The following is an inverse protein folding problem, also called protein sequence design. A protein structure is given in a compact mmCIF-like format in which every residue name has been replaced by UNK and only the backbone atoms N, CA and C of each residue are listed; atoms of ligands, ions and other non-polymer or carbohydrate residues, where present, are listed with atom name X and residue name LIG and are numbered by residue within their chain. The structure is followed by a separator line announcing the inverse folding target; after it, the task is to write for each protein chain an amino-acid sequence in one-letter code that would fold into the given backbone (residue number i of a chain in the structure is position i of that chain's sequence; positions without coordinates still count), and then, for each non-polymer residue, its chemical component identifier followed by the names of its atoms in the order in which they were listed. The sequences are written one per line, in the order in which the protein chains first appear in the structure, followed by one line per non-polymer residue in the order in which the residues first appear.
data_IF_013449392342
#
_entry.id   IF_013449392342
#
_cell.length_a   1.000
_cell.length_b   1.000
_cell.length_c   1.000
_cell.angle_alpha   90.00
_cell.angle_beta   90.00
_cell.angle_gamma   90.00
#
_symmetry.space_group_name_H-M   'P 1'
#
loop_
_entity.id
_entity.type
_entity.pdbx_description
1 polymer ?
#
# COMPACT_ATOMS: atom_id res chain seq x y z
N UNK A 1 3.65 -17.51 4.45
CA UNK A 1 5.13 -17.80 4.56
C UNK A 1 4.74 -18.50 5.70
N UNK A 2 5.72 -19.65 5.65
CA UNK A 2 5.98 -20.41 6.94
C UNK A 2 6.65 -20.07 8.26
N UNK A 3 6.40 -21.01 9.41
CA UNK A 3 6.94 -20.55 10.56
C UNK A 3 8.23 -20.28 10.60
N UNK A 4 9.41 -20.97 10.14
CA UNK A 4 11.06 -21.12 9.86
C UNK A 4 11.41 -20.09 9.41
N UNK A 5 10.87 -19.32 8.45
CA UNK A 5 11.01 -18.66 6.71
C UNK A 5 11.35 -17.17 7.54
N UNK A 6 10.66 -16.50 8.65
CA UNK A 6 10.16 -15.43 9.17
C UNK A 6 10.93 -15.05 9.74
N UNK A 7 12.13 -16.33 10.73
CA UNK A 7 13.21 -15.66 11.64
C UNK A 7 14.43 -15.60 10.58
N UNK A 8 14.60 -15.89 9.47
CA UNK A 8 15.65 -15.00 8.84
C UNK A 8 15.01 -13.82 7.10
N UNK A 9 13.63 -14.07 7.01
CA UNK A 9 13.36 -12.59 5.98
C UNK A 9 12.48 -12.49 6.80
N UNK A 10 12.60 -11.05 7.17
CA UNK A 10 12.30 -9.66 8.32
C UNK A 10 11.26 -8.91 6.95
N UNK A 11 11.48 -9.20 5.53
CA UNK A 11 10.56 -8.41 4.74
C UNK A 11 8.95 -9.17 4.29
N UNK A 12 9.32 -10.60 4.50
CA UNK A 12 8.32 -11.58 3.98
C UNK A 12 7.06 -10.98 4.43
N UNK A 13 6.97 -10.32 4.91
CA UNK A 13 5.37 -9.99 5.99
C UNK A 13 5.08 -9.59 6.95
N UNK A 14 5.50 -10.89 8.02
CA UNK A 14 5.58 -10.80 9.15
C UNK A 14 6.85 -11.18 10.32
N UNK A 15 7.17 -10.83 11.05
CA UNK A 15 8.32 -11.50 12.01
C UNK A 15 7.97 -12.08 13.06
N UNK A 16 9.03 -13.11 13.99
CA UNK A 16 8.27 -13.73 14.09
C UNK A 16 8.07 -13.02 15.94
N UNK A 17 9.14 -12.13 16.32
CA UNK A 17 7.96 -11.43 16.98
C UNK A 17 7.03 -10.30 17.38
N UNK A 18 6.75 -9.73 16.09
CA UNK A 18 5.29 -9.46 15.50
C UNK A 18 4.57 -10.55 15.55
N UNK A 19 4.47 -11.59 15.43
CA UNK A 19 3.04 -12.52 15.33
C UNK A 19 2.93 -12.71 16.89
N UNK A 20 4.34 -13.07 17.93
CA UNK A 20 4.18 -13.10 19.10
C UNK A 20 2.91 -11.70 20.05
N UNK A 21 3.95 -10.61 19.67
CA UNK A 21 3.55 -9.44 19.92
C UNK A 21 1.76 -9.19 19.49
N UNK A 22 1.44 -9.67 18.40
CA UNK A 22 0.25 -9.56 17.88
C UNK A 22 -0.61 -10.53 18.76
N UNK A 23 -0.27 -11.81 19.17
CA UNK A 23 -0.84 -12.88 19.73
C UNK A 23 -1.20 -12.30 20.75
N UNK A 24 -0.46 -11.68 21.84
CA UNK A 24 -0.68 -11.23 22.95
C UNK A 24 -1.28 -9.85 23.17
N UNK A 25 -1.19 -9.12 22.10
CA UNK A 25 -2.02 -7.41 22.27
C UNK A 25 -2.35 -7.13 21.21
N UNK A 26 -3.17 -7.63 20.11
CA UNK A 26 -3.71 -7.53 19.14
C UNK A 26 -4.88 -7.79 19.34
N UNK A 27 -5.86 -6.78 19.08
CA UNK A 27 -6.90 -6.97 18.92
C UNK A 27 -7.25 -7.05 17.24
N UNK A 28 -7.84 -7.95 16.55
CA UNK A 28 -8.34 -7.79 14.76
C UNK A 28 -9.76 -6.79 14.43
N UNK A 29 -8.78 -6.33 14.00
CA UNK A 29 -10.07 -4.59 13.18
C UNK A 29 -10.96 -4.75 12.06
N UNK A 30 -9.99 -5.34 11.26
CA UNK A 30 -10.72 -5.87 9.82
C UNK A 30 -9.39 -6.20 8.75
N UNK A 31 -9.82 -6.91 7.47
CA UNK A 31 -8.92 -7.20 6.60
C UNK A 31 -9.76 -6.26 4.99
N UNK A 32 -8.21 -6.19 4.41
CA UNK A 32 -8.39 -5.44 2.87
C UNK A 32 -8.53 -6.48 2.28
N UNK A 33 -9.20 -5.94 0.89
CA UNK A 33 -9.11 -6.65 -0.65
C UNK A 33 -7.72 -7.04 -1.03
N UNK A 34 -6.50 -7.01 -0.50
CA UNK A 34 -5.75 -7.71 -0.39
C UNK A 34 -5.44 -8.86 0.68
N UNK A 35 -5.77 -8.92 1.63
CA UNK A 35 -5.65 -10.01 2.45
C UNK A 35 -4.47 -8.99 3.64
N UNK A 36 -4.74 -7.94 3.34
CA UNK A 36 -3.60 -7.44 5.28
C UNK A 36 -4.57 -7.59 5.76
N UNK A 37 -3.59 -7.54 7.45
CA UNK A 37 -5.01 -7.35 8.16
C UNK A 37 -4.19 -6.52 9.28
N UNK A 38 -5.29 -5.93 9.53
CA UNK A 38 -5.52 -4.65 10.66
C UNK A 38 -5.50 -4.73 11.81
N UNK A 39 -4.41 -4.65 12.96
CA UNK A 39 -4.80 -4.87 14.45
C UNK A 39 -4.36 -3.79 15.51
N UNK A 40 -5.61 -3.73 16.51
CA UNK A 40 -5.26 -2.29 17.35
C UNK A 40 -4.66 -3.18 18.67
N UNK A 41 -3.80 -2.59 19.49
CA UNK A 41 -3.77 -2.57 20.61
C UNK A 41 -4.96 -2.91 21.45
N UNK A 42 -4.90 -4.30 22.32
CA UNK A 42 -6.03 -4.13 22.91
C UNK A 42 -5.85 -3.99 24.42
N UNK A 43 -4.45 -3.83 25.26
CA UNK A 43 -4.36 -3.93 25.99
C UNK A 43 -3.37 -2.56 26.70
N UNK A 44 -3.60 -1.37 27.24
CA UNK A 44 -2.26 -0.39 27.08
C UNK A 44 -2.49 0.50 26.30
N UNK A 45 -1.93 1.97 26.66
CA UNK A 45 -1.39 3.18 25.53
C UNK A 45 -0.24 2.74 24.92
N UNK A 46 -0.03 3.43 23.59
CA UNK A 46 1.09 3.25 22.75
C UNK A 46 2.30 4.32 23.16
N UNK A 47 3.43 4.77 22.41
CA UNK A 47 3.93 6.08 22.83
C UNK A 47 3.12 7.50 22.72
N UNK A 48 2.11 7.59 21.87
CA UNK A 48 1.44 8.84 21.59
C UNK A 48 0.18 8.42 23.10
N UNK A 49 0.10 8.02 23.78
CA UNK A 49 -1.14 7.98 24.18
C UNK A 49 -2.52 7.82 23.87
N UNK A 50 -2.37 6.81 22.65
CA UNK A 50 -3.21 6.00 22.10
C UNK A 50 -2.83 4.98 21.50
N UNK A 51 -3.99 3.95 21.55
CA UNK A 51 -3.42 2.41 21.79
C UNK A 51 -3.16 2.34 19.81
N UNK A 52 -1.63 1.80 20.01
CA UNK A 52 -1.17 1.19 19.13
C UNK A 52 -1.97 0.50 17.55
N UNK A 53 -1.82 0.95 16.51
CA UNK A 53 -2.26 0.49 15.18
C UNK A 53 -1.18 0.09 14.52
N UNK A 54 -1.25 -1.38 13.88
CA UNK A 54 -0.27 -1.79 12.78
C UNK A 54 -1.13 -3.02 11.99
N UNK A 55 -0.31 -2.92 10.98
CA UNK A 55 -0.90 -3.94 9.72
C UNK A 55 -0.24 -5.39 10.19
N UNK A 56 -0.41 -6.42 9.34
CA UNK A 56 0.47 -7.53 9.13
C UNK A 56 -0.09 -7.68 7.52
N UNK A 57 0.98 -7.78 6.77
CA UNK A 57 1.04 -7.91 5.38
C UNK A 57 0.49 -9.65 4.55
N UNK A 58 -0.26 -9.66 3.58
CA UNK A 58 -0.34 -10.77 3.45
C UNK A 58 1.21 -11.84 3.04
N UNK A 59 2.24 -10.87 2.25
CA UNK A 59 2.82 -11.28 1.28
C UNK A 59 3.95 -10.31 1.52
N UNK A 60 4.85 -9.67 0.64
CA UNK A 60 5.89 -8.48 1.04
C UNK A 60 5.65 -7.67 1.52
N UNK A 61 6.08 -6.99 2.35
CA UNK A 61 5.56 -6.06 3.83
C UNK A 61 6.71 -4.84 2.61
N UNK A 62 5.37 -4.20 2.47
CA UNK A 62 5.38 -2.50 1.38
C UNK A 62 4.17 -1.87 2.03
N UNK A 63 4.76 -0.56 2.35
CA UNK A 63 3.95 0.26 3.08
C UNK A 63 2.64 1.09 1.78
N UNK A 64 3.21 0.87 0.94
CA UNK A 64 2.28 1.68 -0.40
C UNK A 64 0.97 0.61 -0.65
N UNK A 65 1.08 -0.81 0.17
CA UNK A 65 -0.07 -1.79 0.04
C UNK A 65 -0.97 -1.38 0.89
N UNK A 66 -1.45 -0.13 1.78
CA UNK A 66 -2.27 0.11 2.47
C UNK A 66 -3.09 1.10 1.97
N UNK A 67 -4.25 -0.20 1.06
CA UNK A 67 -5.31 1.32 0.78
C UNK A 67 -5.85 2.52 1.41
N UNK A 68 -6.58 3.26 0.38
CA UNK A 68 -6.68 4.31 1.04
C UNK A 68 -7.80 4.62 2.88
N UNK A 69 -9.02 3.90 2.14
CA UNK A 69 -10.25 3.56 3.32
C UNK A 69 -8.92 3.26 4.41
N UNK A 70 -7.73 2.25 4.29
CA UNK A 70 -7.22 1.87 5.80
C UNK A 70 -6.27 2.74 5.90
N UNK A 71 -5.31 3.60 5.36
CA UNK A 71 -4.47 4.50 5.34
C UNK A 71 -4.82 5.50 6.12
N UNK A 72 -6.01 6.12 6.15
CA UNK A 72 -6.41 7.33 6.93
C UNK A 72 -6.24 6.31 8.89
N UNK A 73 -6.86 5.58 8.53
CA UNK A 73 -7.47 4.82 10.25
C UNK A 73 -5.85 4.47 10.41
N UNK A 74 -5.11 3.78 9.95
CA UNK A 74 -3.59 3.49 10.41
C UNK A 74 -2.94 4.72 11.14
N UNK A 75 -2.95 5.68 10.05
CA UNK A 75 -2.46 7.07 10.34
C UNK A 75 -3.14 8.14 11.65
N UNK A 76 -3.94 7.21 12.46
CA UNK A 76 -4.71 8.45 13.01
C UNK A 76 -5.93 9.81 12.46
N UNK A 77 -5.41 9.39 11.52
CA UNK A 77 -6.47 10.89 10.21
C UNK A 77 -7.68 10.25 10.50
N UNK A 78 -8.37 9.40 11.17
CA UNK A 78 -9.88 9.15 11.65
C UNK A 78 -9.65 8.18 12.48
N UNK A 79 -10.84 8.14 13.31
CA UNK A 79 -10.84 7.11 14.33
C UNK A 79 -11.62 5.76 14.09
N UNK A 80 -12.41 6.36 13.14
CA UNK A 80 -13.25 4.80 12.33
C UNK A 80 -12.78 4.42 11.80
N UNK A 81 -12.33 2.44 11.96
CA UNK A 81 -11.79 1.46 10.64
C UNK A 81 -12.88 1.68 9.71
N UNK A 82 -12.61 1.34 8.25
CA UNK A 82 -13.33 1.24 6.97
C UNK A 82 -14.19 0.09 6.98
N UNK A 83 -14.06 -0.80 8.49
CA UNK A 83 -15.42 -2.00 8.76
C UNK A 83 -16.38 -1.26 9.58
N UNK A 84 -16.06 -0.48 10.48
CA UNK A 84 -17.47 0.57 10.92
C UNK A 84 -18.07 1.48 9.74
N UNK A 85 -17.54 1.79 8.16
CA UNK A 85 -18.04 2.92 7.32
C UNK A 85 -18.49 2.47 6.08
N UNK A 86 -20.32 3.00 6.08
CA UNK A 86 -20.39 2.30 4.93
C UNK A 86 -20.04 3.41 3.62
N UNK A 87 -18.81 3.01 2.88
CA UNK A 87 -18.28 3.55 1.86
C UNK A 87 -19.02 2.82 0.71
N UNK A 88 -19.26 3.37 -0.32
CA UNK A 88 -19.14 2.77 -1.86
C UNK A 88 -18.47 3.46 -2.53
N UNK A 89 -17.68 2.87 -3.63
CA UNK A 89 -17.02 3.68 -4.69
C UNK A 89 -17.84 4.11 -5.48
N UNK A 90 -17.02 5.83 -5.68
CA UNK A 90 -17.39 6.48 -7.44
C UNK A 90 -17.12 6.12 -8.54
N UNK A 91 -17.85 5.68 -9.63
CA UNK A 91 -17.77 5.05 -10.52
C UNK A 91 -16.32 5.77 -11.50
N UNK A 92 -15.67 7.01 -11.12
CA UNK A 92 -14.25 7.69 -11.46
C UNK A 92 -13.24 6.77 -10.67
N UNK A 93 -13.38 6.52 -9.62
CA UNK A 93 -12.20 6.09 -8.40
C UNK A 93 -11.50 4.47 -9.43
N UNK A 94 -10.43 4.89 -9.47
CA UNK A 94 -9.65 3.53 -9.32
C UNK A 94 -9.52 3.01 -8.67
N UNK A 95 -9.11 1.43 -8.87
CA UNK A 95 -8.99 0.55 -7.79
C UNK A 95 -7.58 0.81 -7.02
N UNK A 96 -7.26 0.63 -6.06
CA UNK A 96 -5.83 0.78 -4.90
C UNK A 96 -4.67 -0.22 -5.98
N UNK A 97 -3.41 0.72 -6.10
CA UNK A 97 -2.58 -0.30 -6.58
C UNK A 97 -1.08 0.28 -5.83
N UNK A 98 0.17 -0.78 -5.26
CA UNK A 98 1.05 -0.15 -4.37
C UNK A 98 1.51 0.82 -5.57
N UNK A 99 2.50 1.05 -4.78
CA UNK A 99 3.95 1.92 -5.49
C UNK A 99 4.74 0.84 -6.13
N UNK A 100 4.69 0.62 -7.59
CA UNK A 100 5.40 0.31 -8.54
C UNK A 100 6.97 0.65 -8.92
N UNK A 101 7.36 2.12 -8.05
CA UNK A 101 8.90 2.78 -8.43
C UNK A 101 9.62 1.42 -8.57
N UNK A 102 10.94 1.57 -9.43
CA UNK A 102 11.78 0.35 -9.58
C UNK A 102 11.24 -0.78 -9.66
N UNK A 103 9.96 -0.89 -10.48
CA UNK A 103 9.96 -2.04 -11.36
C UNK A 103 9.49 -1.81 -12.51
N UNK A 104 9.30 -2.95 -13.44
CA UNK A 104 9.35 -2.72 -15.01
C UNK A 104 7.81 -1.62 -15.46
N UNK A 105 6.92 -1.56 -14.68
CA UNK A 105 5.38 -0.97 -14.16
C UNK A 105 5.15 0.07 -13.52
N UNK A 106 6.21 0.69 -13.32
CA UNK A 106 7.02 2.20 -12.86
C UNK A 106 6.20 3.31 -13.94
N UNK A 107 5.91 4.40 -13.28
CA UNK A 107 5.37 5.69 -14.23
C UNK A 107 6.49 6.04 -14.63
N UNK A 108 6.46 5.99 -15.94
CA UNK A 108 7.41 6.90 -17.19
C UNK A 108 6.76 7.75 -17.64
N UNK A 109 6.70 9.28 -17.49
CA UNK A 109 6.32 10.50 -17.99
C UNK A 109 6.56 10.26 -19.89
N UNK A 110 6.19 10.82 -20.78
CA UNK A 110 6.08 11.35 -22.26
C UNK A 110 7.31 12.20 -22.54
N UNK A 111 8.09 11.36 -23.28
CA UNK A 111 9.77 11.56 -23.92
C UNK A 111 10.46 11.31 -22.20
N UNK A 112 10.26 10.57 -21.95
CA UNK A 112 11.24 9.84 -21.06
C UNK A 112 11.95 8.83 -21.60
N UNK A 113 13.68 8.87 -21.59
CA UNK A 113 14.43 8.06 -22.40
C UNK A 113 13.80 6.50 -22.05
N UNK A 114 13.52 6.19 -20.90
CA UNK A 114 13.48 4.83 -20.34
C UNK A 114 11.77 4.72 -20.63
N UNK A 115 11.59 5.67 -21.03
CA UNK A 115 9.74 5.56 -21.59
C UNK A 115 9.53 4.93 -22.63
N UNK A 116 8.28 4.95 -23.34
CA UNK A 116 7.95 4.12 -25.06
C UNK A 116 8.62 4.38 -25.75
N UNK A 117 9.83 5.54 -26.08
CA UNK A 117 11.00 6.27 -26.96
C UNK A 117 9.71 6.70 -27.79
N UNK A 118 8.73 7.45 -26.84
CA UNK A 118 8.07 8.57 -28.24
C UNK A 118 8.08 9.94 -27.58
N UNK A 119 8.84 10.74 -28.32
CA UNK A 119 8.68 12.15 -28.33
C UNK A 119 7.37 13.00 -27.96
N UNK A 120 6.90 13.96 -26.96
CA UNK A 120 6.26 14.29 -26.53
C UNK A 120 5.71 15.21 -28.25
N UNK A 121 4.50 15.18 -28.35
CA UNK A 121 4.44 16.14 -29.66
C UNK A 121 4.45 17.43 -29.18
N UNK A 122 5.15 18.27 -29.90
CA UNK A 122 5.35 19.88 -29.56
C UNK A 122 4.36 20.56 -30.73
N UNK A 123 3.53 21.48 -29.97
CA UNK A 123 2.37 22.56 -30.39
C UNK A 123 3.15 23.14 -32.17
N UNK A 124 4.11 22.64 -32.88
CA UNK A 124 4.70 23.21 -33.41
C UNK A 124 5.69 22.32 -34.21
N UNK A 125 5.26 20.93 -34.38
CA UNK A 125 6.39 20.31 -34.47
C UNK A 125 6.42 20.21 -36.58
N UNK A 126 7.50 20.36 -36.50
CA UNK A 126 8.11 20.57 -38.22
C UNK A 126 7.46 19.74 -38.99
N UNK A 127 6.63 19.47 -39.74
CA UNK A 127 7.04 17.97 -40.61
C UNK A 127 7.31 18.08 -41.89
N UNK A 128 8.11 17.07 -42.22
CA UNK A 128 9.22 16.81 -42.49
C UNK A 128 8.46 16.35 -43.95
N UNK A 129 9.00 17.46 -45.36
CA UNK A 129 8.72 17.08 -46.18
C UNK A 129 9.10 15.57 -46.75
N UNK A 130 8.08 14.94 -47.64
CA UNK A 130 8.56 13.26 -48.07
C UNK A 130 8.24 13.65 -50.04
N UNK A 131 9.13 13.92 -50.98
CA UNK A 131 8.89 13.03 -52.08
C UNK A 131 8.41 11.75 -52.57
N UNK A 132 7.63 11.84 -53.46
CA UNK A 132 6.90 11.05 -53.96
C UNK A 132 7.68 10.13 -55.35
#
# INVERSE_FOLDING_TARGET
MGLFTEIFSWWGGNTWSNRIYTALRGRHVGTDGEGNRYYVQSRGVGPLDVPRRWVVYRNLAEASKIPPEWHGWMHYTVDTPPTEEKYTPRPWQKPHRENTTGTPEAWRPSGSILGTGKRPAATGDYQAWKPE
#
